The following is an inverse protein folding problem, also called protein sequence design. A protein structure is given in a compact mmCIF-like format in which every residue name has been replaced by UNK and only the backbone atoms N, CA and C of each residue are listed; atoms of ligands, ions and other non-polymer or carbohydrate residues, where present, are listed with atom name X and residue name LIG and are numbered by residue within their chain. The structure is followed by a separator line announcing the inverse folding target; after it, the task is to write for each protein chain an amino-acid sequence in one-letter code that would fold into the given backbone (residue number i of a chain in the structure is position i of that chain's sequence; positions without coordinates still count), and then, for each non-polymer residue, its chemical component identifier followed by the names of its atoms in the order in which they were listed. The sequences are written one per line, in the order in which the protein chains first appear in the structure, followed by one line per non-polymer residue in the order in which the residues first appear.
data_IF_792043196157
#
_entry.id   IF_792043196157
#
_cell.length_a   1.000
_cell.length_b   1.000
_cell.length_c   1.000
_cell.angle_alpha   90.00
_cell.angle_beta   90.00
_cell.angle_gamma   90.00
#
_symmetry.space_group_name_H-M   'P 1'
#
loop_
_entity.id
_entity.type
_entity.pdbx_description
1 polymer ?
#
# COMPACT_ATOMS: atom_id res chain seq x y z
N UNK A 1 35.93 -18.08 -50.30
CA UNK A 1 35.80 -17.57 -49.35
C UNK A 1 35.05 -15.98 -50.04
N UNK A 2 34.20 -15.26 -49.33
CA UNK A 2 33.56 -15.32 -47.90
C UNK A 2 32.18 -13.75 -47.77
N UNK A 3 31.42 -14.27 -48.76
CA UNK A 3 30.22 -12.70 -48.68
C UNK A 3 29.27 -13.38 -47.97
N UNK A 4 28.94 -14.37 -47.70
CA UNK A 4 27.61 -14.66 -47.00
C UNK A 4 27.90 -14.40 -45.59
N UNK A 5 29.23 -13.76 -44.55
CA UNK A 5 29.48 -13.86 -43.60
C UNK A 5 29.47 -12.69 -43.01
N UNK A 6 29.42 -11.68 -43.72
CA UNK A 6 29.03 -10.35 -43.33
C UNK A 6 27.74 -9.84 -43.02
N UNK A 7 26.61 -9.83 -43.65
CA UNK A 7 25.31 -9.76 -43.90
C UNK A 7 24.64 -10.03 -42.32
N UNK A 8 25.20 -11.85 -41.91
CA UNK A 8 24.58 -12.25 -40.74
C UNK A 8 25.04 -11.61 -39.45
N UNK A 9 26.69 -11.52 -39.37
CA UNK A 9 26.97 -10.21 -38.51
C UNK A 9 26.88 -9.52 -38.08
N UNK A 10 25.55 -8.49 -39.06
CA UNK A 10 25.32 -7.60 -38.53
C UNK A 10 23.70 -7.54 -38.12
N UNK A 11 23.26 -8.34 -39.02
CA UNK A 11 21.95 -8.92 -38.35
C UNK A 11 21.49 -9.31 -36.72
N UNK A 12 22.32 -9.95 -36.61
CA UNK A 12 22.88 -10.85 -35.24
C UNK A 12 23.47 -9.54 -34.13
N UNK A 13 23.74 -8.59 -34.43
CA UNK A 13 24.47 -7.24 -33.62
C UNK A 13 22.59 -6.26 -33.42
N UNK A 14 22.34 -6.04 -34.52
CA UNK A 14 20.86 -5.28 -34.34
C UNK A 14 20.16 -6.27 -33.56
N UNK A 15 20.00 -7.18 -33.31
CA UNK A 15 19.17 -8.10 -32.86
C UNK A 15 19.13 -8.22 -31.26
N UNK A 16 20.26 -8.30 -31.52
CA UNK A 16 21.40 -8.43 -29.63
C UNK A 16 20.96 -6.87 -28.99
N UNK A 17 21.13 -5.97 -29.67
CA UNK A 17 20.78 -4.56 -29.30
C UNK A 17 19.61 -4.04 -29.09
N UNK A 18 18.36 -4.70 -30.26
CA UNK A 18 17.02 -4.98 -29.94
C UNK A 18 16.43 -5.60 -28.23
N UNK A 19 16.95 -6.47 -28.56
CA UNK A 19 16.69 -7.49 -27.24
C UNK A 19 16.95 -7.00 -25.98
N UNK A 20 18.18 -6.15 -25.71
CA UNK A 20 18.60 -5.45 -24.62
C UNK A 20 18.20 -4.44 -24.12
N UNK A 21 17.75 -3.64 -25.25
CA UNK A 21 16.85 -2.25 -25.47
C UNK A 21 15.16 -2.77 -24.40
N UNK A 22 14.55 -3.93 -25.26
CA UNK A 22 13.66 -4.92 -24.54
C UNK A 22 13.74 -5.48 -23.62
N UNK A 23 14.82 -6.04 -23.09
CA UNK A 23 15.06 -6.41 -21.61
C UNK A 23 14.84 -5.60 -20.63
N UNK A 24 15.72 -4.10 -20.93
CA UNK A 24 15.90 -2.95 -20.46
C UNK A 24 14.41 -2.30 -20.25
N UNK A 25 13.42 -2.05 -21.13
CA UNK A 25 12.00 -1.54 -21.14
C UNK A 25 11.25 -2.68 -20.40
N UNK A 26 11.81 -3.94 -20.34
CA UNK A 26 10.82 -4.74 -19.81
C UNK A 26 11.25 -5.03 -18.18
N UNK A 27 12.79 -5.05 -17.93
CA UNK A 27 12.96 -4.79 -16.59
C UNK A 27 12.76 -3.40 -15.64
N UNK A 28 12.74 -2.04 -16.35
CA UNK A 28 11.90 -1.10 -15.74
C UNK A 28 10.54 -1.08 -16.32
N UNK A 29 10.15 -1.46 -17.03
CA UNK A 29 8.74 -1.72 -16.87
C UNK A 29 8.23 -3.22 -15.47
N UNK A 30 8.66 -4.15 -15.22
CA UNK A 30 8.72 -4.96 -14.05
C UNK A 30 9.39 -4.11 -12.82
N UNK A 31 10.39 -3.08 -13.06
CA UNK A 31 10.44 -2.19 -12.10
C UNK A 31 9.27 -1.22 -11.67
N UNK A 32 8.42 -0.39 -12.62
CA UNK A 32 7.56 0.44 -12.70
C UNK A 32 5.94 0.04 -12.30
N UNK A 33 6.20 -1.71 -12.55
CA UNK A 33 4.68 -2.33 -12.50
C UNK A 33 4.75 -2.79 -11.10
N UNK A 34 5.78 -2.77 -10.07
CA UNK A 34 5.98 -3.05 -8.78
C UNK A 34 6.09 -2.30 -7.97
N UNK A 35 6.49 -0.82 -8.51
CA UNK A 35 6.61 0.42 -7.42
C UNK A 35 5.33 1.62 -7.70
N UNK A 36 4.48 0.76 -8.58
CA UNK A 36 2.93 1.46 -8.16
C UNK A 36 2.19 1.86 -7.21
N UNK A 37 2.43 1.26 -6.02
CA UNK A 37 1.43 1.70 -4.50
C UNK A 37 2.55 2.93 -4.40
N UNK A 38 4.04 3.25 -4.30
CA UNK A 38 4.28 4.30 -3.99
C UNK A 38 4.03 5.49 -4.77
N UNK A 39 4.06 5.14 -6.42
CA UNK A 39 3.85 6.25 -7.93
C UNK A 39 2.02 6.46 -7.23
N UNK A 40 1.21 5.83 -6.61
CA UNK A 40 0.02 6.23 -6.58
C UNK A 40 0.04 6.87 -5.10
N UNK A 41 0.94 6.71 -4.40
CA UNK A 41 0.95 7.83 -2.97
C UNK A 41 1.28 9.13 -3.69
N UNK A 42 2.74 8.91 -3.88
CA UNK A 42 2.87 10.05 -3.90
C UNK A 42 2.36 11.10 -5.23
N UNK A 43 1.34 10.62 -5.95
CA UNK A 43 0.60 11.20 -6.90
C UNK A 43 -0.81 11.73 -6.24
N UNK A 44 -1.05 11.01 -4.99
CA UNK A 44 -2.40 11.22 -4.43
C UNK A 44 -1.94 12.67 -3.79
N UNK A 45 -3.35 13.12 -4.21
CA UNK A 45 -3.69 15.06 -3.46
C UNK A 45 -3.00 15.19 -2.14
N UNK A 46 -2.39 15.97 -1.84
CA UNK A 46 -2.12 16.04 -0.40
C UNK A 46 -3.07 16.92 0.93
N UNK A 47 -3.70 16.59 1.78
CA UNK A 47 -4.54 16.97 2.67
C UNK A 47 -4.61 18.82 2.81
N UNK A 48 -5.15 19.56 3.08
CA UNK A 48 -4.82 20.87 3.61
C UNK A 48 -4.11 20.67 5.02
N UNK A 49 -3.69 22.02 5.25
CA UNK A 49 -3.45 22.26 7.31
C UNK A 49 -3.37 22.91 7.24
N UNK A 50 -5.00 23.25 8.41
CA UNK A 50 -5.62 22.22 8.54
C UNK A 50 -6.68 21.94 7.70
N UNK A 51 -7.34 20.63 7.83
CA UNK A 51 -8.23 19.87 6.60
C UNK A 51 -9.18 20.77 6.50
N UNK A 52 -9.37 21.54 5.65
CA UNK A 52 -10.68 21.88 4.96
C UNK A 52 -11.69 20.80 4.46
N UNK A 53 -10.88 20.42 3.68
CA UNK A 53 -12.00 18.99 3.42
C UNK A 53 -11.52 17.39 3.84
N UNK A 54 -12.40 16.64 3.62
CA UNK A 54 -12.18 15.05 3.67
C UNK A 54 -11.21 14.63 3.12
N UNK A 55 -10.15 14.09 3.72
CA UNK A 55 -8.97 13.64 3.18
C UNK A 55 -8.98 12.12 2.96
N UNK A 56 -8.53 11.07 2.32
CA UNK A 56 -7.77 9.31 2.44
C UNK A 56 -7.50 9.16 1.87
N UNK A 57 -6.70 8.21 2.47
CA UNK A 57 -5.61 7.25 1.68
C UNK A 57 -5.72 5.86 2.27
N UNK A 58 -6.08 4.89 1.47
CA UNK A 58 -6.51 3.43 1.61
C UNK A 58 -5.55 2.26 1.05
N UNK A 59 -5.46 0.95 1.17
CA UNK A 59 -5.20 0.43 0.43
C UNK A 59 -6.13 -0.05 -0.33
N UNK A 60 -7.33 -0.15 0.01
CA UNK A 60 -9.00 -0.22 -1.21
C UNK A 60 -8.76 1.05 -1.79
N UNK A 61 -8.54 2.04 -2.03
CA UNK A 61 -7.91 2.95 -3.00
C UNK A 61 -6.67 2.78 -3.59
N UNK A 62 -5.69 2.31 -3.21
CA UNK A 62 -4.31 2.16 -3.83
C UNK A 62 -4.65 1.20 -5.13
N UNK A 63 -5.05 -0.04 -4.42
CA UNK A 63 -5.58 -0.99 -5.36
C UNK A 63 -6.49 -1.03 -6.69
N UNK A 64 -7.65 -0.17 -6.10
CA UNK A 64 -8.92 0.33 -6.71
C UNK A 64 -8.28 1.02 -7.98
N UNK A 65 -7.18 1.81 -7.80
CA UNK A 65 -6.41 2.74 -9.05
C UNK A 65 -5.61 1.45 -10.06
N UNK A 66 -5.83 0.60 -10.12
CA UNK A 66 -4.65 -0.60 -10.95
C UNK A 66 -5.70 -0.89 -12.25
N UNK A 67 -5.30 -0.54 -13.48
CA UNK A 67 -5.85 -0.71 -14.81
C UNK A 67 -6.96 -1.47 -14.82
N UNK A 68 -6.39 -2.96 -14.27
CA UNK A 68 -7.13 -3.81 -14.09
C UNK A 68 -7.45 -4.81 -13.54
N UNK A 69 -8.90 -4.45 -12.22
CA UNK A 69 -9.28 -5.44 -11.50
C UNK A 69 -10.58 -6.30 -12.22
N UNK A 70 -10.07 -7.34 -11.44
CA UNK A 70 -11.11 -8.20 -11.31
C UNK A 70 -12.53 -8.29 -11.15
N UNK A 71 -13.31 -8.28 -11.83
CA UNK A 71 -14.85 -8.41 -11.18
C UNK A 71 -15.42 -8.50 -9.90
N UNK A 72 -15.02 -9.63 -9.76
CA UNK A 72 -15.21 -10.53 -8.28
C UNK A 72 -14.39 -9.50 -7.13
N UNK A 73 -13.26 -9.11 -7.36
CA UNK A 73 -12.19 -8.10 -6.30
C UNK A 73 -12.79 -7.30 -5.60
N UNK A 74 -13.26 -6.39 -7.38
CA UNK A 74 -14.14 -5.54 -6.73
C UNK A 74 -14.71 -5.24 -5.59
N UNK A 75 -15.78 -6.15 -5.40
CA UNK A 75 -16.82 -5.95 -4.40
C UNK A 75 -16.12 -6.46 -3.31
N UNK A 76 -14.93 -6.86 -3.02
CA UNK A 76 -14.16 -6.95 -1.84
C UNK A 76 -13.45 -5.90 -1.44
N UNK A 77 -13.16 -4.47 -2.50
CA UNK A 77 -12.09 -3.70 -2.47
C UNK A 77 -12.01 -3.12 -0.43
N UNK A 78 -13.76 -2.75 -0.05
CA UNK A 78 -14.01 -1.77 0.85
C UNK A 78 -13.51 -2.73 1.85
N UNK A 79 -13.50 -3.83 1.98
CA UNK A 79 -12.86 -4.82 2.94
C UNK A 79 -11.28 -3.99 3.18
N UNK A 80 -10.69 -3.87 2.49
CA UNK A 80 -9.24 -3.54 2.41
C UNK A 80 -9.44 -2.54 3.62
N UNK A 81 -10.32 -1.47 3.70
CA UNK A 81 -10.12 -0.17 4.18
C UNK A 81 -10.16 -0.73 5.96
N UNK A 82 -10.34 -1.67 5.95
CA UNK A 82 -10.40 -2.34 7.47
C UNK A 82 -8.88 -2.93 7.53
N UNK A 83 -8.10 -2.46 7.36
CA UNK A 83 -6.55 -3.18 6.97
C UNK A 83 -5.53 -2.21 7.41
N UNK A 84 -5.76 -1.09 6.07
CA UNK A 84 -4.93 0.02 5.53
C UNK A 84 -5.83 1.43 5.44
N UNK A 85 -5.86 2.20 6.31
CA UNK A 85 -6.83 3.26 6.05
C UNK A 85 -5.97 4.60 7.04
N UNK A 86 -6.08 6.04 6.26
CA UNK A 86 -6.00 7.42 6.59
C UNK A 86 -6.47 8.25 6.71
N UNK A 87 -7.63 8.66 7.86
CA UNK A 87 -8.63 9.72 6.80
C UNK A 87 -8.41 10.52 7.76
N UNK A 88 -8.53 11.93 7.35
CA UNK A 88 -8.53 13.15 7.73
C UNK A 88 -9.32 14.16 7.27
N UNK A 89 -10.50 14.71 8.07
CA UNK A 89 -11.34 15.74 7.67
C UNK A 89 -11.46 16.78 8.73
N UNK A 90 -12.44 18.21 8.44
CA UNK A 90 -12.71 18.55 9.11
C UNK A 90 -13.51 18.41 10.36
N UNK A 91 -14.34 16.90 10.24
CA UNK A 91 -15.38 16.45 11.32
C UNK A 91 -14.80 15.60 11.76
N UNK A 92 -14.15 14.60 11.32
CA UNK A 92 -13.40 13.04 11.65
C UNK A 92 -12.02 12.92 11.46
N UNK A 93 -11.80 12.31 12.18
CA UNK A 93 -10.10 11.60 11.61
C UNK A 93 -10.29 9.92 12.43
N UNK A 94 -9.56 9.46 11.21
CA UNK A 94 -9.29 7.81 11.54
C UNK A 94 -8.25 6.81 11.14
N UNK A 95 -8.16 5.73 11.31
CA UNK A 95 -7.39 5.12 10.48
C UNK A 95 -8.22 3.32 10.55
N UNK A 96 -7.52 2.83 9.83
CA UNK A 96 -7.99 1.22 9.35
C UNK A 96 -8.90 1.07 8.90
N UNK A 97 -10.45 1.55 8.26
CA UNK A 97 -11.59 1.72 8.75
C UNK A 97 -12.71 2.31 9.89
N UNK A 98 -11.98 2.48 10.55
CA UNK A 98 -12.83 3.03 12.17
C UNK A 98 -12.51 4.51 11.83
N UNK A 99 -13.32 5.29 11.56
CA UNK A 99 -13.42 6.81 12.26
C UNK A 99 -13.95 7.66 13.25
N UNK A 100 -13.46 8.40 13.70
CA UNK A 100 -14.35 9.15 15.16
C UNK A 100 -14.16 10.48 15.02
N UNK A 101 -15.38 11.02 15.11
CA UNK A 101 -15.96 12.71 15.02
C UNK A 101 -14.88 12.98 16.26
N UNK A 102 -14.17 14.54 15.50
CA UNK A 102 -13.05 14.92 16.29
C UNK A 102 -13.92 15.15 17.96
N UNK A 103 -15.42 15.64 18.03
CA UNK A 103 -15.82 15.92 19.58
C UNK A 103 -15.55 14.48 20.25
N UNK A 104 -15.71 13.52 20.28
CA UNK A 104 -14.81 12.41 20.89
C UNK A 104 -13.40 12.46 21.00
N UNK A 105 -12.79 12.68 20.64
CA UNK A 105 -11.64 12.76 20.61
C UNK A 105 -10.65 13.00 22.16
N UNK A 106 -10.30 12.52 22.73
CA UNK A 106 -9.19 12.94 23.63
C UNK A 106 -8.39 13.53 23.89
N UNK A 107 -7.66 12.62 23.19
CA UNK A 107 -6.44 12.19 23.01
C UNK A 107 -5.68 11.55 21.53
N UNK A 108 -4.55 12.56 21.36
CA UNK A 108 -3.59 11.84 19.85
C UNK A 108 -2.68 11.68 20.56
N UNK A 109 -1.72 10.45 20.55
CA UNK A 109 -0.81 9.65 20.61
C UNK A 109 0.18 9.69 19.71
N UNK A 110 1.32 10.40 19.80
CA UNK A 110 2.49 10.06 18.39
C UNK A 110 3.48 9.26 19.02
N UNK A 111 3.94 8.58 17.81
CA UNK A 111 4.83 7.39 18.33
C UNK A 111 5.51 7.54 17.34
N UNK A 112 7.22 6.95 17.66
CA UNK A 112 8.17 7.36 16.89
C UNK A 112 7.98 5.92 15.67
N UNK A 113 8.60 6.44 14.25
CA UNK A 113 8.91 5.72 12.89
C UNK A 113 9.54 4.27 13.79
N UNK A 114 10.50 4.79 14.49
CA UNK A 114 11.38 3.82 15.23
C UNK A 114 10.46 2.44 15.91
N UNK A 115 9.44 2.33 16.51
CA UNK A 115 8.81 2.12 17.37
C UNK A 115 7.41 1.00 16.23
N UNK A 116 7.25 1.63 15.13
CA UNK A 116 5.69 1.22 13.97
C UNK A 116 6.86 0.26 13.42
N UNK A 117 7.71 0.81 12.91
CA UNK A 117 8.01 -0.45 11.60
C UNK A 117 8.92 -1.45 11.95
N UNK A 118 9.80 -1.23 12.37
CA UNK A 118 10.69 -2.66 12.67
C UNK A 118 9.76 -3.85 13.49
N UNK A 119 8.86 -3.37 14.19
CA UNK A 119 8.17 -4.61 14.93
C UNK A 119 7.27 -5.23 13.85
N UNK A 120 7.30 -4.90 12.42
CA UNK A 120 6.21 -6.15 11.75
C UNK A 120 6.85 -7.19 11.50
N UNK A 121 6.00 -8.16 11.83
CA UNK A 121 6.19 -9.72 11.52
C UNK A 121 5.77 -9.42 10.02
N UNK A 122 6.32 -9.49 8.80
CA UNK A 122 6.13 -9.41 7.36
C UNK A 122 4.67 -10.76 7.38
N UNK A 123 5.12 -11.64 7.98
CA UNK A 123 4.30 -13.11 7.55
C UNK A 123 2.74 -12.82 8.28
N UNK A 124 2.58 -11.91 9.40
CA UNK A 124 1.53 -11.77 9.91
C UNK A 124 1.03 -10.75 9.40
N UNK A 125 1.52 -9.73 8.65
CA UNK A 125 0.53 -8.77 7.91
C UNK A 125 0.08 -9.30 6.44
N UNK A 126 0.56 -10.48 5.87
CA UNK A 126 0.00 -11.21 4.69
C UNK A 126 -1.21 -11.94 5.22
N UNK A 127 -0.65 -12.56 6.24
CA UNK A 127 -1.95 -13.74 7.03
C UNK A 127 -3.16 -12.70 6.95
N UNK A 128 -2.71 -11.92 7.91
CA UNK A 128 -3.91 -10.77 8.24
C UNK A 128 -4.71 -10.42 7.33
N UNK A 129 -4.46 -10.38 5.64
CA UNK A 129 -5.03 -10.04 4.99
C UNK A 129 -5.43 -11.11 4.42
N UNK A 130 -4.89 -12.01 4.36
CA UNK A 130 -5.80 -13.37 4.16
C UNK A 130 -7.07 -13.40 5.23
N UNK A 131 -6.58 -13.40 6.12
CA UNK A 131 -8.01 -14.19 6.80
C UNK A 131 -9.22 -12.79 6.71
N UNK A 132 -9.02 -11.46 6.94
CA UNK A 132 -9.99 -10.60 6.78
C UNK A 132 -10.69 -11.35 5.09
N UNK A 133 -10.03 -11.91 4.35
CA UNK A 133 -10.75 -11.68 3.01
C UNK A 133 -11.42 -13.01 2.50
N UNK A 134 -13.03 -12.97 2.62
CA UNK A 134 -13.84 -13.69 2.91
C UNK A 134 -13.33 -15.04 1.61
N UNK A 135 -13.41 -16.59 1.30
CA UNK A 135 -12.92 -17.52 0.58
C UNK A 135 -13.62 -17.25 -0.92
N UNK A 136 -13.82 -16.49 -1.80
CA UNK A 136 -14.35 -16.33 -2.51
C UNK A 136 -13.25 -16.00 -4.31
N UNK A 137 -13.90 -16.12 -5.44
CA UNK A 137 -13.51 -15.77 -6.68
C UNK A 137 -12.36 -14.23 -6.54
N UNK A 138 -11.42 -14.25 -7.01
CA UNK A 138 -10.50 -13.18 -7.14
C UNK A 138 -10.09 -12.99 -5.75
N UNK A 139 -10.19 -13.42 -4.52
CA UNK A 139 -9.23 -13.24 -3.44
C UNK A 139 -7.94 -13.55 -3.64
N UNK A 140 -7.31 -14.37 -4.05
CA UNK A 140 -5.94 -14.74 -3.98
C UNK A 140 -5.35 -13.61 -5.27
N UNK A 141 -5.67 -12.72 -6.28
CA UNK A 141 -5.30 -11.44 -6.79
C UNK A 141 -5.36 -10.50 -6.29
N UNK A 142 -6.19 -10.48 -5.24
CA UNK A 142 -7.04 -9.61 -3.96
C UNK A 142 -5.53 -9.34 -3.06
N UNK A 143 -5.44 -10.24 -1.86
CA UNK A 143 -4.41 -10.81 -1.20
C UNK A 143 -2.77 -10.50 -1.79
N UNK A 144 -2.71 -10.65 -3.09
CA UNK A 144 -1.16 -10.89 -3.83
C UNK A 144 -1.25 -8.95 -3.97
N UNK A 145 -2.88 -8.53 -4.79
CA UNK A 145 -1.85 -6.61 -4.74
C UNK A 145 -1.86 -6.01 -3.44
N UNK A 146 -2.92 -6.10 -2.40
CA UNK A 146 -2.79 -5.82 -1.48
C UNK A 146 -1.59 -5.97 -0.09
N UNK A 147 -1.18 -6.69 -0.44
CA UNK A 147 0.17 -7.21 -0.01
C UNK A 147 1.19 -6.85 -0.21
N UNK A 148 1.36 -6.69 -1.99
CA UNK A 148 2.22 -5.78 -2.58
C UNK A 148 1.84 -4.36 -2.77
N UNK A 149 1.00 -3.64 -2.04
CA UNK A 149 0.68 -2.72 -1.66
C UNK A 149 1.25 -2.55 -0.11
N UNK A 150 1.05 -2.86 0.65
CA UNK A 150 1.10 -2.76 2.04
C UNK A 150 2.85 -2.74 2.35
N UNK A 151 3.74 -3.98 1.68
CA UNK A 151 5.13 -3.96 1.50
C UNK A 151 5.86 -3.18 0.88
N UNK A 152 5.29 -2.76 -0.11
CA UNK A 152 6.21 -1.76 -1.03
C UNK A 152 6.17 -0.25 -0.08
N UNK A 153 4.48 0.18 0.39
CA UNK A 153 4.49 1.53 0.87
C UNK A 153 5.72 1.36 2.51
N UNK A 154 5.36 0.58 3.07
CA UNK A 154 6.29 0.31 4.03
C UNK A 154 7.53 0.39 4.00
N UNK A 155 8.21 -0.89 3.13
CA UNK A 155 9.32 -0.69 2.69
C UNK A 155 10.06 0.93 2.11
N UNK A 156 8.89 1.63 1.40
CA UNK A 156 9.84 3.33 1.37
C UNK A 156 9.19 3.86 2.49
N UNK A 157 8.48 3.90 3.34
CA UNK A 157 8.70 4.26 5.07
C UNK A 157 9.57 4.05 5.51
N UNK A 158 10.16 3.12 5.61
CA UNK A 158 10.98 2.35 6.45
C UNK A 158 12.74 2.97 6.05
N UNK A 159 12.59 3.25 4.84
CA UNK A 159 13.67 3.73 3.95
C UNK A 159 14.13 5.24 4.53
N UNK A 160 12.49 5.91 4.59
CA UNK A 160 12.25 7.40 4.79
C UNK A 160 12.63 7.81 6.12
N UNK A 161 12.19 6.51 7.05
CA UNK A 161 12.58 6.88 8.71
C UNK A 161 14.21 6.65 9.16
N UNK A 162 14.80 5.86 8.18
CA UNK A 162 16.61 5.89 8.38
C UNK A 162 16.77 7.28 8.17
N UNK A 163 16.18 7.94 7.25
CA UNK A 163 17.08 9.11 6.72
C UNK A 163 16.92 9.88 8.06
N UNK A 164 15.72 10.65 8.67
CA UNK A 164 14.70 10.92 9.16
C UNK A 164 13.34 10.49 10.28
N UNK A 165 14.08 10.08 11.48
CA UNK A 165 12.99 9.94 12.95
C UNK A 165 12.31 11.19 12.74
N UNK A 166 10.78 10.36 13.43
CA UNK A 166 9.87 11.45 13.51
C UNK A 166 9.06 10.76 14.70
N UNK A 167 8.04 11.55 15.30
CA UNK A 167 6.88 11.04 15.76
C UNK A 167 5.83 11.24 15.14
N UNK A 168 5.03 9.99 14.82
CA UNK A 168 3.84 9.93 13.94
C UNK A 168 2.51 9.88 14.95
N UNK A 169 1.45 10.96 14.70
CA UNK A 169 0.51 11.23 15.42
C UNK A 169 -0.52 9.54 14.93
N UNK A 170 0.13 8.53 15.37
CA UNK A 170 -0.63 6.97 14.59
C UNK A 170 -1.51 6.28 16.03
N UNK A 171 -2.03 6.86 16.84
CA UNK A 171 -2.90 6.77 18.00
C UNK A 171 -4.18 7.88 18.01
N UNK A 172 -5.16 6.82 18.24
CA UNK A 172 -6.37 8.22 18.43
C UNK A 172 -7.39 7.47 19.83
N UNK A 173 -7.20 8.46 20.97
CA UNK A 173 -7.76 8.17 21.85
C UNK A 173 -9.23 8.43 21.92
N UNK A 174 -10.77 8.22 22.05
CA UNK A 174 -11.16 8.41 21.53
C UNK A 174 -12.32 7.80 22.75
N UNK A 175 -13.73 8.45 22.96
CA UNK A 175 -14.78 7.85 23.39
C UNK A 175 -15.46 6.71 23.22
N UNK A 176 -15.60 5.67 23.53
CA UNK A 176 -16.64 4.48 23.08
C UNK A 176 -18.13 5.11 22.95
N UNK A 177 -18.77 4.12 23.27
CA UNK A 177 -20.19 3.67 23.07
C UNK A 177 -20.72 4.23 24.51
N UNK A 178 -19.99 3.80 25.12
CA UNK A 178 -20.26 3.85 26.46
C UNK A 178 -19.49 5.01 27.95
N UNK A 179 -19.25 6.20 27.07
CA UNK A 179 -18.10 7.16 27.24
C UNK A 179 -16.73 6.70 27.40
N UNK A 180 -16.05 5.52 28.01
CA UNK A 180 -14.92 4.93 28.34
C UNK A 180 -14.14 5.33 27.12
N UNK A 181 -12.68 6.29 27.76
CA UNK A 181 -11.43 5.84 26.63
C UNK A 181 -11.28 4.64 26.22
N UNK A 182 -10.71 4.19 24.59
CA UNK A 182 -10.40 3.38 23.54
C UNK A 182 -9.79 4.06 22.63
N UNK A 183 -8.53 3.31 22.60
CA UNK A 183 -7.43 3.57 21.73
C UNK A 183 -7.46 2.86 20.08
N UNK A 184 -7.56 3.69 19.25
CA UNK A 184 -7.67 3.36 17.94
C UNK A 184 -5.82 3.71 17.43
N UNK A 185 -5.40 2.37 17.43
CA UNK A 185 -4.14 3.00 16.95
C UNK A 185 -3.89 2.37 15.46
N UNK A 186 -3.39 3.29 14.94
CA UNK A 186 -3.35 3.18 13.18
C UNK A 186 -2.44 1.84 13.04
N UNK A 187 -2.48 1.06 12.31
CA UNK A 187 -1.67 -0.07 11.86
C UNK A 187 -0.48 0.13 10.84
N UNK A 188 0.46 -0.65 10.26
CA UNK A 188 1.54 -0.52 9.66
C UNK A 188 1.22 0.39 8.11
N UNK A 189 0.12 0.27 7.83
CA UNK A 189 -0.31 1.08 6.60
C UNK A 189 -0.29 2.38 6.79
N UNK A 190 -1.00 2.78 8.03
CA UNK A 190 -1.46 4.09 8.63
C UNK A 190 0.15 4.75 9.23
N UNK A 191 0.83 4.54 9.56
CA UNK A 191 2.03 4.33 10.12
C UNK A 191 3.23 4.64 8.52
N UNK A 192 3.14 4.09 7.93
CA UNK A 192 4.14 4.11 6.21
C UNK A 192 3.14 5.17 5.91
N UNK A 193 1.88 5.67 5.25
CA UNK A 193 1.85 6.63 5.03
C UNK A 193 1.74 8.14 5.70
N UNK A 194 1.72 8.35 6.65
CA UNK A 194 2.11 8.97 7.74
C UNK A 194 3.29 9.65 7.84
N UNK A 195 4.48 8.20 7.77
CA UNK A 195 5.89 8.53 7.10
C UNK A 195 6.08 9.45 5.89
N UNK A 196 5.29 8.92 4.71
CA UNK A 196 5.83 9.14 3.33
C UNK A 196 4.76 10.62 3.05
N UNK A 197 3.68 10.71 3.81
CA UNK A 197 2.95 11.92 3.62
C UNK A 197 2.27 12.45 4.49
N UNK A 198 3.77 13.99 5.29
CA UNK A 198 3.89 14.46 6.08
C UNK A 198 2.87 15.22 6.64
N UNK A 199 2.60 16.22 5.14
CA UNK A 199 1.34 16.81 5.47
C UNK A 199 -0.40 16.20 6.33
N UNK A 200 -0.40 14.95 6.19
CA UNK A 200 -1.36 14.13 6.87
C UNK A 200 -1.47 14.04 7.90
N UNK A 201 0.10 13.94 9.06
CA UNK A 201 0.23 13.77 9.78
C UNK A 201 -0.11 15.96 10.49
N UNK A 202 0.72 16.36 9.67
CA UNK A 202 0.30 18.00 10.05
C UNK A 202 -0.76 18.12 9.83
N UNK A 203 -1.36 17.57 9.34
CA UNK A 203 -3.26 18.30 9.28
C UNK A 203 -3.87 17.25 10.63
N UNK A 204 -3.91 16.31 10.95
CA UNK A 204 -4.10 15.38 12.21
C UNK A 204 -3.92 16.57 13.59
N UNK A 205 -2.58 17.31 13.48
CA UNK A 205 -2.00 17.85 14.71
C UNK A 205 -2.48 19.16 14.70
N UNK A 206 -2.63 19.88 13.51
CA UNK A 206 -3.37 21.35 13.29
C UNK A 206 -4.83 20.90 13.51
N UNK A 207 -5.59 19.87 13.10
CA UNK A 207 -7.01 20.48 13.75
C UNK A 207 -6.88 19.78 15.14
N UNK A 208 -6.04 18.65 15.54
CA UNK A 208 -6.39 18.54 17.25
C UNK A 208 -6.03 19.34 17.53
N UNK A 209 -4.91 20.35 17.62
CA UNK A 209 -4.82 21.59 18.26
C UNK A 209 -5.89 22.76 18.03
N UNK A 210 -6.25 22.82 17.04
CA UNK A 210 -7.53 23.95 16.78
C UNK A 210 -8.92 23.61 18.11
N UNK A 211 -8.84 22.75 18.25
CA UNK A 211 -10.21 21.92 19.01
C UNK A 211 -9.67 21.75 20.42
N UNK A 212 -8.30 21.94 20.83
CA UNK A 212 -7.77 22.11 22.17
C UNK A 212 -7.68 20.30 22.77
N UNK A 213 -7.32 19.15 21.44
CA UNK A 213 -7.63 17.93 22.02
C UNK A 213 -5.91 17.62 22.32
N UNK A 214 -5.66 16.77 23.20
CA UNK A 214 -4.66 16.90 23.91
C UNK A 214 -3.88 15.95 22.76
N UNK A 215 -2.65 16.31 22.61
CA UNK A 215 -1.63 15.60 22.07
C UNK A 215 -0.30 15.36 22.68
N UNK A 216 -0.09 14.24 22.87
CA UNK A 216 1.07 13.70 23.84
C UNK A 216 1.84 12.24 22.47
N UNK A 217 3.47 13.11 23.03
CA UNK A 217 4.14 12.18 22.63
C UNK A 217 4.54 10.99 23.66
N UNK A 218 4.57 9.35 22.83
CA UNK A 218 4.63 8.67 23.76
C UNK A 218 5.95 8.32 23.84
N UNK A 219 7.02 8.99 24.90
CA UNK A 219 8.51 8.45 24.98
C UNK A 219 8.27 7.31 25.32
N UNK A 220 9.28 6.54 24.78
CA UNK A 220 9.84 5.47 25.12
C UNK A 220 11.43 5.80 25.84
N UNK A 221 11.60 6.05 27.35
CA UNK A 221 12.66 6.88 27.98
C UNK A 221 14.05 5.36 27.34
N UNK A 222 14.15 5.99 26.14
CA UNK A 222 16.06 5.32 26.00
C UNK A 222 16.26 6.23 24.89
N UNK A 223 16.43 7.43 25.09
CA UNK A 223 17.37 8.41 24.52
C UNK A 223 18.98 7.62 24.57
N UNK A 224 19.28 7.07 23.21
CA UNK A 224 20.90 6.31 23.46
C UNK A 224 21.46 5.45 22.67
N UNK A 225 20.81 4.24 21.38
CA UNK A 225 21.16 4.03 20.06
C UNK A 225 20.89 4.24 19.11
N UNK A 226 21.02 5.52 18.28
CA UNK A 226 20.83 5.61 16.85
C UNK A 226 21.02 4.74 15.89
N UNK A 227 22.25 3.95 16.52
CA UNK A 227 22.84 2.97 15.89
C UNK A 227 21.97 2.14 15.48
N UNK A 228 21.61 1.12 16.99
CA UNK A 228 20.66 0.10 17.21
C UNK A 228 19.62 0.29 16.58
N UNK A 229 18.52 1.42 16.77
CA UNK A 229 17.38 1.74 15.87
C UNK A 229 18.02 1.68 14.47
N UNK A 230 19.27 2.67 13.97
CA UNK A 230 19.48 2.18 12.33
C UNK A 230 19.52 0.82 12.06
N UNK A 231 20.27 -0.43 12.60
CA UNK A 231 20.09 -1.38 12.49
C UNK A 231 18.38 -2.50 12.67
N UNK A 232 17.86 -1.63 13.57
CA UNK A 232 16.64 -2.18 13.45
C UNK A 232 16.03 -2.25 12.19
N UNK A 233 16.08 -0.82 11.86
CA UNK A 233 15.08 -0.32 10.24
C UNK A 233 15.81 -1.31 9.74
N UNK A 234 17.07 -1.54 9.11
CA UNK A 234 17.87 -1.98 8.14
C UNK A 234 17.17 -3.14 8.16
N UNK A 235 17.21 -4.30 9.37
CA UNK A 235 16.53 -4.89 9.08
C UNK A 235 15.51 -5.34 8.61
N UNK A 236 14.46 -4.76 9.20
CA UNK A 236 12.99 -4.67 8.92
C UNK A 236 13.52 -4.18 7.05
N UNK A 237 13.89 -3.49 6.36
CA UNK A 237 13.96 -3.48 5.23
C UNK A 237 14.02 -4.57 4.18
N UNK A 238 14.98 -4.95 5.26
CA UNK A 238 15.94 -6.45 4.11
C UNK A 238 14.66 -7.58 4.23
N UNK A 239 14.05 -7.97 5.41
CA UNK A 239 12.85 -8.89 5.37
C UNK A 239 11.54 -8.20 4.63
N UNK A 240 11.30 -6.88 4.40
CA UNK A 240 10.23 -6.64 3.49
C UNK A 240 10.75 -6.63 2.26
N UNK A 241 11.89 -6.15 1.88
CA UNK A 241 12.29 -6.94 0.66
C UNK A 241 12.19 -8.09 -0.09
N UNK A 242 12.53 -8.85 0.56
CA UNK A 242 12.85 -10.40 0.88
C UNK A 242 11.56 -10.63 0.33
N UNK A 243 10.16 -10.50 1.52
CA UNK A 243 9.05 -10.89 1.36
C UNK A 243 7.89 -10.15 0.02
N UNK A 244 8.56 -9.29 -0.39
CA UNK A 244 7.78 -8.28 -1.51
C UNK A 244 8.41 -9.24 -2.73
N UNK A 245 10.12 -9.74 -2.28
CA UNK A 245 10.72 -10.92 -3.81
C UNK A 245 9.98 -11.93 -3.69
N UNK A 246 9.71 -12.31 -2.74
CA UNK A 246 9.10 -13.87 -2.74
C UNK A 246 7.39 -13.89 -3.52
N UNK A 247 6.73 -12.59 -2.59
CA UNK A 247 5.29 -12.58 -3.21
C UNK A 247 5.15 -12.65 -4.68
N UNK A 248 6.11 -11.40 -5.20
CA UNK A 248 6.30 -11.68 -7.13
C UNK A 248 6.68 -12.90 -7.34
N UNK A 249 7.37 -13.20 -6.77
CA UNK A 249 7.91 -14.79 -7.44
C UNK A 249 7.03 -16.09 -7.23
N UNK A 250 5.94 -15.82 -6.53
CA UNK A 250 4.81 -16.93 -6.26
C UNK A 250 3.79 -16.14 -6.77
N UNK A 251 3.90 -14.94 -8.10
CA UNK A 251 2.58 -14.62 -9.08
C UNK A 251 3.36 -15.80 -10.22
N UNK A 252 2.60 -16.85 -10.41
CA UNK A 252 2.56 -17.55 -12.05
C UNK A 252 1.87 -17.08 -13.40
N UNK A 253 2.24 -16.83 -14.36
CA UNK A 253 1.35 -16.78 -15.35
C UNK A 253 -0.22 -17.19 -15.30
N UNK A 254 -0.16 -17.96 -14.63
CA UNK A 254 -1.58 -18.86 -14.68
C UNK A 254 -2.74 -17.72 -14.51
N UNK A 255 -2.25 -16.46 -13.73
CA UNK A 255 -3.44 -15.01 -13.72
C UNK A 255 -3.69 -14.57 -15.56
N UNK A 256 -2.69 -14.73 -16.23
CA UNK A 256 -2.95 -14.00 -17.63
C UNK A 256 -3.55 -15.32 -18.35
N UNK A 257 -3.65 -17.01 -18.26
CA UNK A 257 -4.34 -18.13 -18.58
C UNK A 257 -5.85 -17.81 -18.19
N UNK A 258 -6.33 -17.66 -16.51
CA UNK A 258 -7.87 -17.81 -16.58
C UNK A 258 -8.14 -16.43 -17.11
N UNK A 259 -7.73 -15.60 -17.24
CA UNK A 259 -8.11 -13.90 -17.40
C UNK A 259 -8.12 -13.77 -19.18
N UNK A 260 -7.70 -14.24 -20.07
CA UNK A 260 -7.53 -14.95 -21.50
C UNK A 260 -8.57 -15.66 -22.12
N UNK A 261 -8.67 -16.66 -20.97
CA UNK A 261 -9.50 -17.88 -20.76
C UNK A 261 -11.30 -16.94 -21.05
N UNK A 262 -11.40 -16.91 -19.75
CA UNK A 262 -12.91 -15.87 -19.00
C UNK A 262 -13.24 -15.18 -20.80
N UNK A 263 -12.29 -14.18 -20.69
CA UNK A 263 -12.14 -12.96 -21.66
C UNK A 263 -12.86 -13.54 -23.16
N UNK A 264 -12.04 -14.81 -23.74
CA UNK A 264 -12.45 -15.49 -24.74
C UNK A 264 -14.15 -16.00 -24.63
N UNK A 265 -14.47 -16.83 -23.75
CA UNK A 265 -15.71 -17.44 -23.57
C UNK A 265 -16.51 -16.68 -23.07
N UNK A 266 -16.82 -15.21 -22.61
CA UNK A 266 -17.39 -13.92 -23.07
C UNK A 266 -17.47 -13.61 -24.52
N UNK A 267 -16.73 -13.24 -25.53
CA UNK A 267 -16.40 -13.51 -26.36
C UNK A 267 -17.17 -14.19 -27.51
N UNK A 268 -17.73 -15.61 -27.15
CA UNK A 268 -17.74 -16.95 -27.96
C UNK A 268 -19.14 -16.65 -27.20
N UNK A 269 -19.43 -16.27 -26.40
CA UNK A 269 -21.14 -15.90 -26.29
C UNK A 269 -21.57 -15.17 -26.90
N UNK A 270 -21.02 -14.54 -26.68
CA UNK A 270 -21.64 -12.70 -27.59
C UNK A 270 -21.84 -13.06 -29.40
N UNK A 271 -21.10 -14.22 -29.41
CA UNK A 271 -21.10 -14.48 -31.29
C UNK A 271 -22.10 -15.60 -31.49
N UNK A 272 -22.43 -16.54 -30.13
CA UNK A 272 -23.60 -17.09 -30.93
C UNK A 272 -25.29 -16.33 -31.39
N UNK A 273 -25.47 -16.53 -32.22
CA UNK A 273 -26.66 -15.99 -32.94
C UNK A 273 -27.48 -16.42 -31.94
N UNK A 274 -28.54 -16.01 -31.58
CA UNK A 274 -30.04 -14.96 -30.99
C UNK A 274 -30.76 -16.31 -31.84
N UNK A 275 -31.18 -17.16 -31.30
CA UNK A 275 -32.34 -18.12 -31.80
C UNK A 275 -33.45 -17.54 -32.67
N UNK A 276 -34.17 -16.98 -33.44
CA UNK A 276 -35.46 -16.23 -33.95
C UNK A 276 -36.55 -16.40 -33.03
N UNK A 277 -36.91 -15.69 -32.51
CA UNK A 277 -38.14 -15.22 -31.77
C UNK A 277 -39.42 -15.41 -32.74
N UNK A 278 -39.97 -16.65 -32.41
CA UNK A 278 -41.58 -17.06 -33.70
C UNK A 278 -42.63 -16.45 -32.59
#
# INVERSE_FOLDING_TARGET
MGIRQVGESAGRRAGAALGAVSDAVASARAKAGSDWPRRALETHPKPAVPPAEPWEVSLAGLVGRLPHVPGPAVRLLHLLDGLGQVAVGPEEVGFDGESVAWGKVLEIRCHSTVDLLPEVVVDREVDRIREFLPPVPGRKWLVTKAAEALLTVALAATAAAERQERSLPCEIVAKNLIGRPKGLPGGLFAASVLTLVPEAGEAILAAAKERGVKVTVVDDPMVGVHAERAVQLRAASDRLAEALRRLRAAEPEESKAEIGAAALAELEQLREPRPPQD
#
